data_IF_953959893073
#
_entry.id   IF_953959893073
#
_cell.length_a   1.000
_cell.length_b   1.000
_cell.length_c   1.000
_cell.angle_alpha   90.00
_cell.angle_beta   90.00
_cell.angle_gamma   90.00
#
_symmetry.space_group_name_H-M   'P 1'
#
loop_
_entity.id
_entity.type
_entity.pdbx_description
1 polymer ?
#
# COMPACT_ATOMS: atom_id res chain seq x y z
N UNK A 1 -5.96 -14.42 -27.98
CA UNK A 1 -5.14 -13.42 -28.61
C UNK A 1 -5.99 -12.31 -28.58
N UNK A 2 -7.08 -12.12 -29.10
CA UNK A 2 -7.99 -10.66 -28.92
C UNK A 2 -8.38 -10.08 -27.60
N UNK A 3 -7.96 -11.14 -26.60
CA UNK A 3 -8.10 -10.87 -24.94
C UNK A 3 -7.02 -10.50 -24.19
N UNK A 4 -5.82 -10.57 -25.12
CA UNK A 4 -4.33 -10.10 -24.40
C UNK A 4 -4.13 -10.97 -23.25
N UNK A 5 -4.38 -12.66 -23.45
CA UNK A 5 -4.25 -13.25 -22.06
C UNK A 5 -2.70 -13.39 -21.87
N UNK A 6 -2.48 -13.47 -20.50
CA UNK A 6 -1.15 -13.46 -20.40
C UNK A 6 -0.58 -14.76 -18.96
N UNK A 7 0.70 -15.08 -19.24
CA UNK A 7 1.39 -15.98 -18.45
C UNK A 7 2.09 -15.70 -17.44
N UNK A 8 1.49 -15.96 -16.19
CA UNK A 8 2.30 -15.46 -14.79
C UNK A 8 3.24 -16.73 -14.19
N UNK A 9 4.49 -16.31 -14.30
CA UNK A 9 5.30 -17.29 -13.35
C UNK A 9 6.21 -17.18 -12.57
N UNK A 10 6.44 -17.51 -11.08
CA UNK A 10 7.07 -17.57 -10.25
C UNK A 10 7.94 -18.51 -9.85
N UNK A 11 9.14 -17.75 -9.76
CA UNK A 11 10.05 -18.47 -9.30
C UNK A 11 10.72 -17.73 -8.25
N UNK A 12 11.34 -18.60 -7.20
CA UNK A 12 11.53 -18.15 -5.96
C UNK A 12 11.13 -17.24 -4.97
N UNK A 13 8.99 -17.12 -5.50
CA UNK A 13 8.32 -16.29 -5.10
C UNK A 13 8.68 -14.77 -5.55
N UNK A 14 9.04 -14.79 -6.84
CA UNK A 14 9.12 -13.45 -7.46
C UNK A 14 8.67 -14.02 -8.88
N UNK A 15 7.58 -12.89 -9.14
CA UNK A 15 7.23 -12.90 -10.79
C UNK A 15 8.61 -12.86 -11.76
N UNK A 16 8.16 -13.90 -12.59
CA UNK A 16 9.02 -13.48 -14.52
C UNK A 16 8.69 -12.53 -14.91
N UNK A 17 9.81 -11.69 -15.00
CA UNK A 17 9.44 -10.53 -15.85
C UNK A 17 9.87 -10.36 -17.04
N UNK A 18 8.79 -9.80 -18.39
CA UNK A 18 9.39 -9.88 -19.41
C UNK A 18 9.90 -8.47 -19.85
N UNK A 19 11.10 -7.79 -19.98
CA UNK A 19 11.52 -6.54 -20.67
C UNK A 19 11.85 -6.57 -22.15
N UNK A 20 10.91 -5.45 -22.69
CA UNK A 20 10.94 -4.79 -23.96
C UNK A 20 11.62 -3.50 -24.32
N UNK A 21 12.40 -2.94 -24.98
CA UNK A 21 12.60 -1.67 -25.67
C UNK A 21 11.56 -1.03 -25.71
N UNK A 22 11.14 0.18 -25.44
CA UNK A 22 9.93 1.33 -26.31
C UNK A 22 11.06 2.22 -27.22
N UNK A 23 10.31 2.87 -28.52
CA UNK A 23 11.23 4.12 -29.09
C UNK A 23 11.70 4.68 -28.48
N UNK A 24 11.75 5.16 -27.16
CA UNK A 24 12.63 5.90 -26.59
C UNK A 24 13.99 5.91 -25.95
N UNK A 25 14.42 4.25 -26.22
CA UNK A 25 15.47 3.35 -25.44
C UNK A 25 15.07 3.48 -23.91
N UNK A 26 13.60 3.47 -23.41
CA UNK A 26 13.36 3.32 -22.37
C UNK A 26 13.21 1.90 -22.23
N UNK A 27 13.41 1.17 -21.30
CA UNK A 27 13.16 -0.92 -20.97
C UNK A 27 11.84 -0.57 -20.13
N UNK A 28 10.54 -0.92 -20.44
CA UNK A 28 9.48 -1.55 -19.75
C UNK A 28 9.67 -2.90 -19.24
N UNK A 29 9.52 -3.45 -18.38
CA UNK A 29 9.27 -4.78 -17.90
C UNK A 29 7.99 -5.18 -17.46
N UNK A 30 7.09 -5.54 -17.40
CA UNK A 30 6.31 -6.17 -17.07
C UNK A 30 6.24 -7.49 -16.38
N UNK A 31 5.60 -7.79 -15.10
CA UNK A 31 5.27 -8.91 -14.86
C UNK A 31 4.49 -9.93 -15.21
N UNK A 32 4.75 -10.85 -15.72
CA UNK A 32 4.23 -11.80 -16.77
C UNK A 32 4.29 -11.28 -18.37
N UNK A 33 3.64 -12.38 -19.09
CA UNK A 33 4.28 -12.27 -20.57
C UNK A 33 3.13 -12.71 -21.52
N UNK A 34 2.71 -12.30 -22.40
CA UNK A 34 1.53 -12.81 -23.34
C UNK A 34 1.46 -14.00 -24.02
N UNK A 35 0.75 -14.67 -24.05
CA UNK A 35 0.78 -16.06 -24.95
C UNK A 35 0.82 -15.66 -26.40
N UNK A 36 0.86 -14.91 -26.70
CA UNK A 36 1.20 -14.74 -27.84
C UNK A 36 0.60 -13.08 -28.72
N UNK A 37 0.49 -12.90 -30.06
CA UNK A 37 0.00 -11.77 -30.49
C UNK A 37 -0.98 -11.74 -31.83
N UNK A 38 -1.66 -10.96 -32.05
CA UNK A 38 -2.31 -10.75 -33.34
C UNK A 38 -2.10 -9.54 -34.36
N UNK A 39 -1.87 -9.83 -35.62
CA UNK A 39 -2.21 -8.84 -36.00
C UNK A 39 -3.58 -8.45 -37.32
N UNK A 40 -4.24 -7.40 -37.14
CA UNK A 40 -5.12 -6.87 -37.63
C UNK A 40 -5.39 -7.21 -39.24
N UNK A 41 -6.33 -7.34 -40.00
CA UNK A 41 -6.27 -7.13 -41.11
C UNK A 41 -5.77 -5.86 -42.05
N UNK A 42 -5.84 -4.98 -40.64
CA UNK A 42 -5.28 -3.28 -41.45
C UNK A 42 -3.60 -3.53 -41.38
N UNK A 43 -3.42 -4.59 -41.05
CA UNK A 43 -1.70 -5.01 -41.16
C UNK A 43 -1.13 -3.75 -39.71
N UNK A 44 -1.60 -3.50 -38.72
CA UNK A 44 -1.33 -2.79 -38.27
C UNK A 44 -0.90 -3.55 -36.64
N UNK A 45 0.79 -3.84 -36.36
CA UNK A 45 1.04 -4.27 -35.45
C UNK A 45 1.02 -3.96 -33.93
N UNK A 46 -0.13 -4.38 -33.31
CA UNK A 46 -0.13 -3.93 -31.56
C UNK A 46 0.26 -4.89 -30.60
N UNK A 47 0.29 -4.26 -29.47
CA UNK A 47 1.12 -5.03 -28.20
C UNK A 47 2.30 -5.69 -28.38
N UNK A 48 2.37 -7.35 -28.50
CA UNK A 48 3.72 -7.62 -28.06
C UNK A 48 4.30 -7.92 -29.79
N UNK A 49 3.42 -7.46 -30.81
CA UNK A 49 3.75 -7.93 -32.48
C UNK A 49 4.52 -6.70 -32.36
N UNK A 50 4.73 -5.53 -31.48
CA UNK A 50 5.82 -4.39 -32.13
C UNK A 50 7.49 -4.79 -32.11
N UNK A 51 7.51 -6.21 -31.14
CA UNK A 51 8.81 -6.51 -30.40
C UNK A 51 9.58 -7.26 -31.61
N UNK A 52 9.27 -7.62 -32.70
CA UNK A 52 10.05 -8.65 -33.85
C UNK A 52 9.60 -8.34 -35.30
N UNK A 53 10.05 -7.66 -36.22
CA UNK A 53 10.18 -7.21 -37.28
C UNK A 53 9.24 -8.30 -38.75
N UNK A 54 9.42 -9.63 -37.52
CA UNK A 54 9.20 -10.90 -38.36
C UNK A 54 7.60 -11.19 -38.75
N UNK A 55 7.27 -10.51 -37.54
CA UNK A 55 5.36 -10.78 -37.55
C UNK A 55 4.73 -9.98 -38.36
N UNK A 56 4.68 -9.73 -39.86
CA UNK A 56 4.21 -8.97 -40.49
C UNK A 56 2.98 -9.42 -41.49
N UNK A 57 2.69 -10.35 -41.18
CA UNK A 57 1.43 -11.07 -41.77
C UNK A 57 -0.10 -11.07 -41.70
N UNK A 58 -0.86 -10.14 -42.43
CA UNK A 58 -2.03 -9.82 -41.90
C UNK A 58 -3.03 -11.03 -41.37
N UNK A 59 -3.64 -10.97 -41.12
CA UNK A 59 -4.60 -11.51 -40.25
C UNK A 59 -4.72 -12.57 -39.95
N UNK A 60 -2.89 -13.06 -39.11
CA UNK A 60 -2.35 -13.69 -38.50
C UNK A 60 -1.60 -13.93 -37.09
N UNK A 61 -2.55 -15.26 -36.25
CA UNK A 61 -1.55 -15.04 -34.73
C UNK A 61 -0.98 -15.91 -34.96
N UNK A 62 0.47 -14.65 -34.21
CA UNK A 62 1.54 -15.47 -33.77
C UNK A 62 1.74 -16.06 -32.43
N UNK A 63 1.99 -17.10 -31.78
CA UNK A 63 2.06 -17.62 -30.55
C UNK A 63 2.84 -17.89 -30.00
N UNK A 64 3.54 -17.64 -28.63
CA UNK A 64 4.80 -17.87 -27.95
C UNK A 64 4.91 -18.95 -27.98
N UNK A 65 5.42 -20.08 -28.17
CA UNK A 65 5.29 -20.96 -28.27
C UNK A 65 7.24 -21.80 -27.22
N UNK A 66 8.14 -20.83 -27.73
CA UNK A 66 9.44 -20.72 -27.04
C UNK A 66 9.69 -20.04 -26.27
N UNK A 67 10.28 -19.98 -24.54
CA UNK A 67 10.97 -18.93 -24.03
C UNK A 67 12.31 -18.92 -23.36
N UNK A 68 12.64 -17.94 -23.47
CA UNK A 68 14.48 -17.86 -22.97
C UNK A 68 14.41 -17.32 -21.78
N UNK A 69 14.94 -18.45 -20.53
CA UNK A 69 14.75 -18.05 -19.34
C UNK A 69 16.13 -17.59 -18.74
N UNK A 70 16.17 -16.32 -18.28
CA UNK A 70 17.30 -15.92 -17.71
C UNK A 70 17.47 -15.64 -16.08
N UNK A 71 17.98 -16.37 -15.48
CA UNK A 71 18.28 -16.72 -14.12
C UNK A 71 19.46 -16.02 -13.27
N UNK A 72 19.28 -14.80 -12.77
CA UNK A 72 20.30 -13.79 -12.50
C UNK A 72 20.53 -14.57 -10.90
N UNK A 73 21.54 -14.50 -10.59
CA UNK A 73 22.07 -15.17 -9.11
C UNK A 73 23.31 -14.39 -8.64
N UNK A 74 23.19 -13.75 -7.43
CA UNK A 74 24.56 -13.21 -6.65
C UNK A 74 24.81 -14.81 -5.72
N UNK A 75 26.31 -14.52 -5.97
CA UNK A 75 27.06 -15.34 -4.91
C UNK A 75 27.38 -14.69 -3.61
N UNK A 76 26.74 -15.45 -2.54
CA UNK A 76 27.89 -14.59 -1.00
C UNK A 76 29.31 -14.92 -0.98
N UNK A 77 29.67 -14.34 -0.97
CA UNK A 77 31.39 -15.09 -0.68
C UNK A 77 31.59 -15.25 0.57
N UNK A 78 30.97 -15.19 1.91
CA UNK A 78 30.74 -15.27 3.46
C UNK A 78 30.04 -16.66 3.54
N UNK A 79 29.22 -16.83 2.77
CA UNK A 79 28.64 -18.65 3.02
C UNK A 79 29.07 -19.26 1.99
N UNK A 80 29.81 -20.30 3.18
CA UNK A 80 30.04 -21.98 2.58
C UNK A 80 28.86 -22.64 1.56
N UNK A 81 28.38 -22.27 0.60
CA UNK A 81 27.50 -22.73 -0.19
C UNK A 81 25.96 -22.12 -0.45
N UNK A 82 26.38 -21.32 -0.85
CA UNK A 82 24.53 -20.71 -1.40
C UNK A 82 25.05 -19.75 -2.33
N UNK A 83 24.31 -19.70 -3.86
CA UNK A 83 23.62 -18.82 -4.41
C UNK A 83 22.13 -18.15 -4.36
N UNK A 84 22.11 -16.88 -4.35
CA UNK A 84 20.89 -16.30 -4.08
C UNK A 84 20.77 -15.54 -5.30
N UNK A 85 19.11 -16.23 -5.76
CA UNK A 85 18.43 -15.58 -6.50
C UNK A 85 17.87 -13.82 -6.88
N UNK A 86 18.65 -13.40 -7.38
CA UNK A 86 18.03 -11.78 -7.78
C UNK A 86 17.30 -11.35 -8.79
N UNK A 87 17.35 -12.22 -9.72
CA UNK A 87 16.09 -11.72 -10.86
C UNK A 87 15.56 -12.91 -12.17
N UNK A 88 14.99 -12.85 -12.41
CA UNK A 88 14.37 -13.83 -13.32
C UNK A 88 14.02 -13.15 -14.75
N UNK A 89 14.03 -13.36 -15.48
CA UNK A 89 13.87 -12.61 -16.78
C UNK A 89 13.36 -13.74 -17.93
N UNK A 90 12.57 -13.20 -19.09
CA UNK A 90 11.88 -14.02 -19.68
C UNK A 90 12.00 -13.49 -21.03
N UNK A 91 13.05 -13.60 -22.22
CA UNK A 91 12.04 -13.80 -23.36
C UNK A 91 11.19 -15.17 -24.32
N UNK A 92 9.47 -14.18 -25.00
CA UNK A 92 9.54 -14.62 -25.72
C UNK A 92 9.52 -15.03 -26.78
N UNK A 93 9.67 -16.36 -27.46
CA UNK A 93 10.24 -16.52 -29.19
C UNK A 93 9.13 -17.33 -29.45
N UNK A 94 8.98 -17.14 -31.23
CA UNK A 94 8.04 -17.68 -31.44
C UNK A 94 8.29 -18.77 -32.88
N UNK A 95 8.55 -19.94 -32.48
CA UNK A 95 9.01 -20.92 -33.48
C UNK A 95 8.26 -21.80 -34.02
N UNK A 96 8.32 -22.05 -35.76
CA UNK A 96 7.70 -23.08 -36.12
C UNK A 96 9.24 -24.55 -36.32
N UNK A 97 8.38 -25.30 -35.52
CA UNK A 97 9.29 -26.38 -35.73
C UNK A 97 8.80 -27.59 -36.37
N UNK A 98 9.94 -27.57 -37.30
CA UNK A 98 9.79 -28.36 -38.61
C UNK A 98 9.68 -29.68 -38.87
N UNK A 99 10.36 -30.36 -37.37
CA UNK A 99 10.83 -31.88 -37.26
C UNK A 99 10.05 -32.38 -36.33
N UNK A 100 9.47 -32.82 -36.08
CA UNK A 100 8.67 -33.70 -34.98
C UNK A 100 9.01 -34.35 -34.30
N UNK A 101 10.29 -34.79 -34.18
CA UNK A 101 11.15 -35.60 -33.29
C UNK A 101 12.73 -35.06 -32.94
N UNK A 102 12.44 -33.98 -33.58
CA UNK A 102 13.89 -33.02 -32.54
C UNK A 102 13.11 -31.07 -32.38
N UNK A 103 13.00 -31.00 -31.53
CA UNK A 103 12.71 -29.31 -31.28
C UNK A 103 13.91 -28.71 -31.42
N UNK A 104 14.03 -28.56 -33.02
CA UNK A 104 14.63 -27.67 -33.58
C UNK A 104 13.93 -25.68 -33.63
N UNK A 105 14.63 -24.74 -32.45
CA UNK A 105 14.51 -23.70 -32.06
C UNK A 105 15.20 -22.68 -33.21
N UNK A 106 15.05 -22.93 -34.65
CA UNK A 106 15.84 -22.03 -35.39
C UNK A 106 14.64 -21.68 -36.82
N UNK A 107 13.33 -22.02 -37.08
CA UNK A 107 12.23 -21.91 -38.16
C UNK A 107 11.79 -20.91 -37.67
N UNK A 108 11.24 -20.09 -39.14
CA UNK A 108 10.41 -19.35 -38.96
C UNK A 108 9.34 -18.85 -37.53
N UNK A 109 8.57 -17.45 -37.35
CA UNK A 109 7.73 -17.48 -36.80
C UNK A 109 6.31 -18.77 -36.44
N UNK A 110 5.97 -19.00 -35.93
CA UNK A 110 4.61 -19.92 -35.77
C UNK A 110 3.43 -19.28 -35.99
N UNK A 111 3.21 -19.45 -37.37
CA UNK A 111 2.15 -18.97 -37.83
C UNK A 111 0.77 -19.43 -37.88
N UNK A 112 -0.80 -18.73 -37.23
CA UNK A 112 -1.87 -19.68 -36.87
C UNK A 112 -2.73 -18.72 -37.83
N UNK A 113 -3.35 -19.09 -38.73
CA UNK A 113 -4.54 -18.51 -39.53
C UNK A 113 -5.61 -18.69 -39.31
N UNK A 114 -6.72 -17.86 -39.39
CA UNK A 114 -8.22 -18.01 -38.92
C UNK A 114 -8.89 -19.10 -39.71
N UNK A 115 -8.44 -20.47 -39.43
CA UNK A 115 -8.88 -21.48 -40.06
C UNK A 115 -9.07 -22.57 -39.19
N UNK A 116 -10.64 -23.39 -38.83
CA UNK A 116 -10.90 -24.09 -37.85
C UNK A 116 -9.94 -25.33 -37.64
N UNK A 117 -8.75 -25.38 -38.43
CA UNK A 117 -8.24 -26.68 -38.50
C UNK A 117 -7.63 -26.97 -36.99
N UNK A 118 -7.51 -27.98 -36.44
CA UNK A 118 -6.76 -28.17 -35.04
C UNK A 118 -5.44 -28.42 -35.49
N UNK A 119 -4.83 -27.25 -34.10
CA UNK A 119 -3.32 -27.07 -34.69
C UNK A 119 -2.57 -27.68 -33.42
N UNK A 120 -1.64 -28.84 -33.60
CA UNK A 120 -0.13 -29.01 -32.60
C UNK A 120 0.74 -27.77 -32.45
N UNK A 121 0.60 -27.63 -31.34
CA UNK A 121 2.01 -26.23 -31.04
C UNK A 121 2.82 -27.11 -30.36
N UNK A 122 3.97 -26.92 -30.34
CA UNK A 122 5.09 -27.53 -29.28
C UNK A 122 5.80 -26.75 -28.24
N UNK A 123 5.77 -26.93 -26.72
CA UNK A 123 6.52 -25.94 -26.29
C UNK A 123 7.55 -25.97 -26.10
N UNK A 124 8.49 -25.38 -25.46
CA UNK A 124 9.93 -25.31 -25.58
C UNK A 124 10.75 -24.29 -24.83
N UNK A 125 11.65 -24.25 -24.14
CA UNK A 125 12.22 -23.38 -23.08
C UNK A 125 13.78 -23.81 -23.23
N UNK A 126 14.19 -22.64 -22.60
CA UNK A 126 15.91 -22.43 -22.74
C UNK A 126 16.39 -22.14 -21.20
N UNK A 127 17.26 -22.75 -20.72
CA UNK A 127 17.32 -21.48 -19.43
C UNK A 127 19.16 -21.52 -19.32
N UNK A 128 19.12 -20.15 -19.15
CA UNK A 128 20.10 -19.17 -18.94
C UNK A 128 20.61 -18.83 -17.34
N UNK A 129 22.20 -19.19 -17.07
CA UNK A 129 22.00 -18.77 -15.49
C UNK A 129 23.23 -17.49 -15.65
N UNK A 130 22.85 -16.43 -15.31
CA UNK A 130 23.60 -15.26 -15.35
C UNK A 130 24.01 -14.88 -13.78
N UNK A 131 25.85 -14.76 -13.24
CA UNK A 131 26.02 -14.22 -12.37
C UNK A 131 25.82 -12.64 -12.00
N UNK A 132 25.15 -11.95 -11.10
CA UNK A 132 24.96 -10.39 -10.94
C UNK A 132 25.37 -10.13 -9.74
N UNK A 133 26.47 -9.30 -9.70
CA UNK A 133 27.56 -8.79 -8.64
C UNK A 133 26.86 -7.46 -7.87
N UNK A 134 25.98 -6.78 -8.74
CA UNK A 134 25.77 -5.12 -8.34
C UNK A 134 24.56 -5.15 -7.33
N UNK A 135 23.49 -6.41 -7.81
CA UNK A 135 22.32 -6.21 -7.15
C UNK A 135 22.45 -7.53 -5.82
N UNK A 136 22.32 -6.48 -5.16
CA UNK A 136 22.23 -7.19 -3.68
C UNK A 136 20.71 -7.93 -3.40
N UNK A 137 20.92 -9.16 -3.04
CA UNK A 137 19.89 -10.25 -2.52
C UNK A 137 18.26 -9.17 -1.76
N UNK A 138 18.72 -8.34 -0.87
CA UNK A 138 17.94 -7.23 -0.02
C UNK A 138 17.03 -6.33 -1.24
N UNK A 139 17.39 -5.61 -2.16
CA UNK A 139 17.27 -4.94 -3.11
C UNK A 139 16.35 -5.64 -4.42
N UNK A 140 16.18 -6.67 -4.53
CA UNK A 140 16.23 -7.65 -5.37
C UNK A 140 14.34 -7.44 -6.02
N UNK A 141 13.63 -6.85 -5.42
CA UNK A 141 12.53 -6.59 -5.68
C UNK A 141 12.20 -5.06 -6.57
N UNK A 142 13.73 -4.65 -6.44
CA UNK A 142 13.54 -3.11 -7.06
C UNK A 142 13.84 -2.84 -8.73
N UNK A 143 14.08 -3.81 -9.41
CA UNK A 143 13.87 -4.07 -10.54
C UNK A 143 12.55 -4.27 -11.07
N UNK A 144 11.68 -4.60 -10.20
CA UNK A 144 10.30 -4.90 -10.80
C UNK A 144 9.63 -3.11 -10.33
N UNK A 145 9.97 -2.93 -9.42
CA UNK A 145 9.53 -1.72 -8.95
C UNK A 145 9.52 -0.58 -10.03
N UNK A 146 10.80 -0.22 -10.11
CA UNK A 146 11.59 0.71 -11.51
C UNK A 146 10.93 0.39 -12.60
N UNK A 147 10.71 -0.76 -13.24
CA UNK A 147 9.84 -0.74 -14.48
C UNK A 147 8.38 -0.65 -14.71
N UNK A 148 7.97 -0.82 -13.87
CA UNK A 148 6.11 -0.25 -13.37
C UNK A 148 6.34 1.94 -13.59
N UNK A 149 5.71 1.94 -15.09
CA UNK A 149 5.76 3.01 -15.33
C UNK A 149 4.93 3.69 -14.60
N UNK A 150 6.18 4.97 -14.13
CA UNK A 150 6.23 6.00 -13.31
C UNK A 150 5.22 6.71 -13.48
N UNK A 151 3.82 5.94 -12.61
CA UNK A 151 2.15 6.27 -12.50
C UNK A 151 2.90 8.40 -11.88
N UNK A 152 3.04 9.07 -13.23
CA UNK A 152 3.19 10.51 -12.95
C UNK A 152 2.52 10.82 -11.74
N UNK A 153 3.11 10.75 -10.51
CA UNK A 153 2.56 11.40 -9.60
C UNK A 153 1.00 12.49 -9.85
N UNK A 154 -0.25 11.77 -9.09
CA UNK A 154 -0.88 12.62 -9.31
C UNK A 154 -0.94 14.17 -8.68
N UNK A 155 0.23 14.85 -8.80
CA UNK A 155 0.50 16.41 -8.05
C UNK A 155 -0.99 17.09 -8.40
N UNK A 156 -1.84 17.12 -9.03
CA UNK A 156 -2.49 17.24 -9.09
C UNK A 156 -3.99 17.12 -8.51
N UNK A 157 -3.84 16.49 -8.21
CA UNK A 157 -5.36 15.58 -7.55
C UNK A 157 -4.45 15.55 -5.88
N UNK A 158 -3.36 15.38 -5.43
CA UNK A 158 -2.81 15.55 -4.17
C UNK A 158 -2.34 17.60 -3.76
N UNK A 159 -1.99 18.42 -4.86
CA UNK A 159 -2.14 19.93 -4.18
C UNK A 159 -3.68 20.17 -4.49
N UNK A 160 -5.27 19.31 -5.29
CA UNK A 160 -6.38 19.73 -5.31
C UNK A 160 -6.71 19.55 -3.59
N UNK A 161 -6.31 18.22 -3.02
CA UNK A 161 -7.25 17.54 -1.72
C UNK A 161 -6.28 18.74 -0.82
N UNK A 162 -4.62 19.12 -0.73
CA UNK A 162 -4.61 20.11 0.16
C UNK A 162 -5.11 21.68 0.08
N UNK A 163 -5.68 21.79 -0.59
CA UNK A 163 -6.08 23.02 -0.98
C UNK A 163 -7.40 23.15 -0.19
N UNK A 164 -8.77 22.13 -0.35
CA UNK A 164 -9.77 21.76 -0.20
C UNK A 164 -9.54 21.68 1.26
N UNK A 165 -8.58 21.50 2.01
CA UNK A 165 -8.36 21.06 3.78
C UNK A 165 -7.94 22.02 4.20
N UNK A 166 -6.97 22.88 3.25
CA UNK A 166 -6.67 24.66 4.57
C UNK A 166 -7.56 25.42 4.13
N UNK A 167 -8.43 25.29 3.23
CA UNK A 167 -9.76 26.21 2.95
C UNK A 167 -10.68 25.74 4.26
N UNK A 168 -11.39 24.65 4.06
CA UNK A 168 -12.09 24.05 5.02
C UNK A 168 -11.63 24.02 6.54
N UNK A 169 -10.22 23.47 6.83
CA UNK A 169 -10.12 24.30 8.08
C UNK A 169 -9.81 25.65 8.49
N UNK A 170 -9.45 26.81 7.27
CA UNK A 170 -9.58 28.07 7.77
C UNK A 170 -10.92 28.56 7.86
N UNK A 171 -11.86 27.95 6.87
CA UNK A 171 -13.49 28.52 7.38
C UNK A 171 -13.38 27.73 8.38
N UNK A 172 -13.52 26.76 9.16
CA UNK A 172 -14.06 26.01 10.87
C UNK A 172 -13.19 26.84 11.70
N UNK A 173 -11.87 27.57 10.97
CA UNK A 173 -11.34 28.34 12.09
C UNK A 173 -11.81 29.59 12.35
N UNK A 174 -12.08 30.46 10.87
CA UNK A 174 -12.79 31.59 10.95
C UNK A 174 -14.15 32.07 11.77
N UNK A 175 -14.90 30.48 11.35
CA UNK A 175 -16.70 30.23 12.24
C UNK A 175 -15.79 30.31 13.77
N UNK A 176 -15.08 29.43 14.09
CA UNK A 176 -14.64 29.52 15.89
C UNK A 176 -13.92 30.35 16.82
N UNK A 177 -13.15 31.91 15.59
CA UNK A 177 -12.92 32.41 16.19
C UNK A 177 -14.12 33.68 16.68
N UNK A 178 -14.82 33.71 15.15
CA UNK A 178 -16.32 34.44 15.22
C UNK A 178 -16.52 34.34 16.67
N UNK A 179 -17.00 33.10 16.67
CA UNK A 179 -18.50 32.55 17.95
C UNK A 179 -17.28 33.04 19.20
N UNK A 180 -16.03 32.56 19.33
CA UNK A 180 -15.03 33.30 20.57
C UNK A 180 -15.12 34.42 20.73
N UNK A 181 -14.97 35.19 19.87
CA UNK A 181 -15.10 36.60 19.82
C UNK A 181 -16.30 37.80 20.41
N UNK A 182 -17.56 36.44 19.68
CA UNK A 182 -18.76 37.43 19.82
C UNK A 182 -19.06 36.84 21.74
N UNK A 183 -18.75 35.92 21.86
CA UNK A 183 -18.81 35.20 23.00
C UNK A 183 -18.20 35.70 24.45
N UNK A 184 -16.93 36.35 24.28
CA UNK A 184 -16.02 37.04 24.79
C UNK A 184 -16.60 38.51 25.09
N UNK A 185 -16.83 39.18 23.95
CA UNK A 185 -17.21 40.48 24.32
C UNK A 185 -18.71 40.15 24.69
N UNK A 186 -19.51 39.61 24.94
CA UNK A 186 -20.86 39.03 25.33
C UNK A 186 -20.56 38.78 26.76
N UNK A 187 -19.65 38.07 27.09
CA UNK A 187 -19.09 38.41 28.92
C UNK A 187 -18.83 39.75 29.05
N UNK A 188 -17.79 40.12 28.60
CA UNK A 188 -17.71 41.42 28.98
C UNK A 188 -18.73 42.50 29.47
N UNK A 189 -19.41 42.42 28.37
CA UNK A 189 -20.67 43.23 28.44
C UNK A 189 -21.66 43.29 29.78
N UNK A 190 -21.50 41.88 30.77
CA UNK A 190 -22.53 41.50 31.26
C UNK A 190 -21.74 41.71 32.71
N UNK A 191 -20.75 42.15 33.02
CA UNK A 191 -20.11 42.47 34.16
C UNK A 191 -20.55 43.81 34.70
N UNK A 192 -21.96 44.16 34.38
CA UNK A 192 -22.29 45.70 34.18
C UNK A 192 -23.87 45.77 34.93
N UNK A 193 -23.73 44.04 35.01
CA UNK A 193 -25.56 43.92 35.39
C UNK A 193 -25.49 42.74 37.06
N UNK A 194 -24.87 43.27 37.78
CA UNK A 194 -24.03 42.58 39.08
C UNK A 194 -25.56 40.53 39.56
N UNK A 195 -26.88 40.73 38.91
CA UNK A 195 -27.88 40.38 39.59
C UNK A 195 -28.55 39.06 38.60
N UNK A 196 -27.76 38.99 37.37
CA UNK A 196 -28.01 38.05 36.62
C UNK A 196 -27.23 36.84 36.31
N UNK A 197 -25.98 36.65 36.98
CA UNK A 197 -24.54 35.95 36.49
C UNK A 197 -24.49 34.23 37.39
N UNK A 198 -25.53 33.86 38.40
CA UNK A 198 -25.15 33.10 38.90
C UNK A 198 -26.02 31.68 37.45
N UNK A 199 -26.78 31.62 36.58
CA UNK A 199 -27.73 30.77 35.73
C UNK A 199 -27.32 30.63 34.13
N UNK A 200 -26.11 31.17 33.93
CA UNK A 200 -25.82 30.92 32.34
C UNK A 200 -24.44 30.49 31.92
N UNK A 201 -24.73 29.19 31.23
CA UNK A 201 -23.84 29.36 30.38
C UNK A 201 -22.82 28.41 30.12
N UNK A 202 -21.35 28.67 30.75
CA UNK A 202 -20.29 27.51 30.92
C UNK A 202 -20.06 27.06 31.89
N UNK A 203 -20.28 27.98 33.62
CA UNK A 203 -20.45 27.65 34.97
C UNK A 203 -21.37 26.96 35.23
N UNK A 204 -22.74 26.36 34.76
CA UNK A 204 -23.20 25.51 34.85
C UNK A 204 -22.54 24.08 34.45
N UNK A 205 -22.28 24.41 32.93
CA UNK A 205 -21.60 23.01 32.55
C UNK A 205 -20.31 22.78 32.75
N UNK A 206 -19.96 23.41 33.55
CA UNK A 206 -18.34 23.01 34.72
C UNK A 206 -18.89 21.63 35.79
N UNK A 207 -20.11 21.59 35.97
CA UNK A 207 -20.68 20.80 36.70
C UNK A 207 -21.11 19.56 35.91
N UNK A 208 -21.48 19.51 34.66
CA UNK A 208 -21.99 18.38 33.58
C UNK A 208 -20.71 17.76 33.15
N UNK A 209 -19.59 18.60 33.06
CA UNK A 209 -18.21 17.97 32.19
C UNK A 209 -17.66 16.75 33.06
N UNK A 210 -18.03 17.16 34.46
CA UNK A 210 -17.50 16.01 35.34
C UNK A 210 -17.97 14.83 35.80
N UNK A 211 -19.32 14.59 35.16
CA UNK A 211 -20.49 13.65 34.89
C UNK A 211 -19.63 12.36 34.33
N UNK A 212 -19.71 10.94 34.81
CA UNK A 212 -19.34 10.08 34.69
C UNK A 212 -19.95 9.55 33.24
N UNK A 213 -19.67 9.51 32.23
CA UNK A 213 -20.41 8.89 30.74
C UNK A 213 -21.19 7.55 31.11
N UNK A 214 -22.39 7.40 30.81
CA UNK A 214 -23.27 5.70 31.64
C UNK A 214 -22.50 4.60 30.67
N UNK A 215 -21.55 4.90 29.78
CA UNK A 215 -20.31 3.83 29.41
C UNK A 215 -19.30 3.94 29.24
N UNK A 216 -18.72 4.43 30.46
CA UNK A 216 -17.47 4.92 31.04
C UNK A 216 -16.18 4.31 30.97
N UNK A 217 -16.34 2.76 30.97
CA UNK A 217 -15.71 1.39 31.03
C UNK A 217 -15.35 1.59 29.41
N UNK A 218 -16.38 1.07 28.39
CA UNK A 218 -16.52 1.03 27.39
C UNK A 218 -15.56 2.51 26.53
N UNK A 219 -15.45 3.51 26.84
CA UNK A 219 -14.79 4.47 26.69
C UNK A 219 -13.32 4.68 27.13
N UNK A 220 -12.85 3.81 28.07
CA UNK A 220 -11.47 4.02 28.38
C UNK A 220 -10.89 2.59 27.91
N UNK A 221 -11.68 1.40 27.60
CA UNK A 221 -11.05 0.38 26.68
C UNK A 221 -11.05 1.41 25.29
N UNK A 222 -12.28 1.41 24.27
CA UNK A 222 -11.81 2.50 22.90
C UNK A 222 -10.61 3.19 23.31
N UNK A 223 -9.95 3.85 23.98
CA UNK A 223 -8.87 4.94 24.12
C UNK A 223 -8.26 4.60 24.70
N UNK A 224 -8.08 3.61 25.42
CA UNK A 224 -6.41 2.84 25.01
C UNK A 224 -6.16 1.88 23.75
N UNK A 225 -7.16 1.11 23.52
CA UNK A 225 -6.83 0.62 22.11
C UNK A 225 -6.39 1.24 20.66
N UNK A 226 -7.24 2.83 20.90
CA UNK A 226 -7.20 3.85 20.05
C UNK A 226 -5.72 4.39 19.96
N UNK A 227 -5.53 4.29 21.24
CA UNK A 227 -4.17 4.82 21.50
C UNK A 227 -2.34 4.32 20.76
N UNK A 228 -2.87 2.52 21.25
CA UNK A 228 -1.88 1.77 20.79
C UNK A 228 -1.98 1.34 19.14
N UNK A 229 -3.11 1.66 18.65
CA UNK A 229 -3.15 1.21 17.45
C UNK A 229 -2.68 2.83 16.88
N UNK A 230 -2.46 4.09 17.31
CA UNK A 230 -2.08 5.33 16.96
C UNK A 230 -0.38 5.06 16.96
N UNK A 231 -0.03 4.66 17.95
CA UNK A 231 1.31 4.80 18.21
C UNK A 231 1.76 3.50 17.55
N UNK A 232 1.45 2.62 17.43
CA UNK A 232 1.52 1.24 16.50
C UNK A 232 2.29 1.79 14.98
N UNK A 233 0.98 2.44 14.82
CA UNK A 233 0.96 3.07 12.95
C UNK A 233 2.04 3.86 12.96
N UNK A 234 2.22 4.99 13.59
CA UNK A 234 3.58 6.07 13.46
C UNK A 234 4.88 4.93 13.87
N UNK A 235 5.03 4.21 14.62
CA UNK A 235 6.51 3.87 14.63
C UNK A 235 6.74 2.15 13.71
N UNK A 236 5.75 1.85 13.23
CA UNK A 236 5.21 0.86 12.20
C UNK A 236 5.87 2.00 10.46
N UNK A 237 5.15 2.85 10.48
CA UNK A 237 5.63 3.74 9.29
C UNK A 237 7.28 4.63 9.95
N UNK A 238 7.66 4.31 10.83
CA UNK A 238 8.93 5.37 10.75
C UNK A 238 10.09 3.81 10.43
N UNK A 239 9.74 3.32 10.88
CA UNK A 239 10.80 1.88 10.37
C UNK A 239 10.20 1.98 8.94
N UNK A 240 9.32 2.06 8.23
CA UNK A 240 9.16 1.55 6.71
C UNK A 240 10.00 2.50 6.02
N UNK A 241 9.73 4.08 6.45
CA UNK A 241 10.41 4.89 5.87
C UNK A 241 12.05 4.75 5.87
N UNK A 242 13.01 4.30 7.02
CA UNK A 242 14.09 3.65 7.32
C UNK A 242 14.49 2.39 6.07
N UNK A 243 13.45 2.09 5.09
CA UNK A 243 13.25 0.78 4.88
C UNK A 243 14.09 -0.46 5.66
N UNK A 244 13.96 -0.69 6.71
CA UNK A 244 13.75 -1.89 7.23
C UNK A 244 12.60 -2.97 7.30
N UNK A 245 11.68 -2.51 6.77
CA UNK A 245 10.42 -2.94 6.21
C UNK A 245 10.16 -3.35 4.95
N UNK A 246 11.23 -3.57 4.29
CA UNK A 246 10.84 -3.74 2.81
C UNK A 246 10.25 -5.03 2.41
N UNK A 247 9.17 -5.61 1.61
CA UNK A 247 8.58 -6.63 1.00
C UNK A 247 9.73 -7.70 0.55
N UNK A 248 10.86 -7.39 0.64
CA UNK A 248 11.98 -7.99 0.53
C UNK A 248 11.80 -9.41 1.46
N UNK A 249 11.85 -8.93 3.03
CA UNK A 249 12.06 -9.47 4.28
C UNK A 249 10.81 -10.05 4.44
N UNK A 250 10.47 -11.23 3.79
CA UNK A 250 8.76 -12.25 3.64
C UNK A 250 8.51 -11.98 5.46
N UNK A 251 7.13 -11.58 5.81
CA UNK A 251 6.76 -11.85 6.58
C UNK A 251 7.52 -10.99 8.00
N UNK A 252 8.64 -9.88 7.93
CA UNK A 252 9.02 -9.00 8.55
C UNK A 252 8.14 -8.10 9.17
N UNK A 253 7.07 -7.39 8.60
CA UNK A 253 6.09 -6.71 9.01
C UNK A 253 5.09 -7.24 9.92
N UNK A 254 4.75 -8.76 9.68
CA UNK A 254 4.09 -9.06 10.42
C UNK A 254 4.65 -9.48 11.95
N UNK A 255 5.73 -9.94 12.16
CA UNK A 255 6.68 -10.02 12.83
C UNK A 255 6.37 -8.97 13.82
N UNK A 256 7.08 -7.72 13.24
CA UNK A 256 7.11 -6.46 13.68
C UNK A 256 5.84 -5.46 14.07
N UNK A 257 4.48 -6.38 13.65
CA UNK A 257 3.48 -5.62 14.29
C UNK A 257 2.61 -6.58 15.08
N UNK A 258 3.27 -7.93 15.36
CA UNK A 258 2.55 -8.78 16.27
C UNK A 258 4.15 -7.99 17.87
N UNK A 259 4.62 -7.98 17.97
CA UNK A 259 5.90 -7.43 18.53
C UNK A 259 5.49 -6.31 18.95
N UNK A 260 5.62 -5.00 17.79
CA UNK A 260 5.07 -4.06 18.23
C UNK A 260 3.50 -3.77 19.18
N UNK A 261 2.64 -4.54 18.74
CA UNK A 261 1.22 -4.84 19.48
C UNK A 261 1.36 -5.04 21.31
N UNK A 262 2.34 -6.38 21.65
CA UNK A 262 2.40 -6.66 22.56
C UNK A 262 2.92 -5.49 23.53
N UNK A 263 4.60 -4.87 22.63
CA UNK A 263 5.28 -4.05 23.25
C UNK A 263 4.44 -2.62 23.87
N UNK A 264 3.30 -1.89 22.91
CA UNK A 264 2.67 -0.96 22.49
C UNK A 264 1.24 -1.56 23.48
N UNK A 265 0.86 -2.73 24.52
CA UNK A 265 0.31 -3.05 25.28
C UNK A 265 0.81 -1.57 26.66
N UNK A 266 1.67 -1.46 27.06
CA UNK A 266 1.80 -0.88 27.96
C UNK A 266 1.08 0.80 28.53
N UNK A 267 1.68 1.00 26.55
CA UNK A 267 0.85 3.08 26.49
C UNK A 267 -0.60 2.48 26.85
N UNK A 268 -0.94 1.36 26.39
CA UNK A 268 -2.63 1.13 26.37
C UNK A 268 -3.35 1.37 27.43
N UNK A 269 -3.00 0.20 28.38
CA UNK A 269 -3.07 0.34 29.84
C UNK A 269 -2.88 1.28 30.71
N UNK A 270 -1.58 2.36 30.66
CA UNK A 270 -1.86 3.49 31.24
C UNK A 270 -2.48 4.48 30.84
N UNK A 271 -3.30 4.69 29.57
CA UNK A 271 -4.45 5.64 28.73
C UNK A 271 -5.68 5.33 29.80
N UNK A 272 -5.83 4.07 29.27
CA UNK A 272 -6.81 3.20 29.86
C UNK A 272 -6.82 3.58 31.04
N UNK A 273 -6.41 2.81 32.09
CA UNK A 273 -6.03 3.36 33.70
C UNK A 273 -6.14 4.59 34.12
N UNK A 274 -5.18 5.54 33.87
CA UNK A 274 -5.87 6.79 33.63
C UNK A 274 -6.91 7.48 33.58
N UNK A 275 -7.99 7.44 32.58
CA UNK A 275 -8.96 7.70 32.06
C UNK A 275 -10.13 6.90 33.13
N UNK A 276 -9.98 5.57 33.52
CA UNK A 276 -10.74 5.09 34.41
C UNK A 276 -10.29 5.62 36.01
N UNK A 277 -9.11 5.73 36.43
CA UNK A 277 -9.47 6.62 37.37
C UNK A 277 -9.52 8.23 37.49
N UNK A 278 -9.34 8.97 36.53
CA UNK A 278 -9.72 10.03 36.46
C UNK A 278 -11.20 10.09 36.73
N UNK A 279 -12.04 8.99 35.94
CA UNK A 279 -13.49 9.02 36.52
C UNK A 279 -14.10 8.60 37.62
N UNK A 280 -13.20 7.25 38.44
CA UNK A 280 -13.48 7.20 39.77
C UNK A 280 -13.05 8.31 40.41
N UNK A 281 -11.88 9.54 40.74
CA UNK A 281 -11.62 10.59 41.40
C UNK A 281 -12.39 11.41 41.03
N UNK A 282 -13.46 11.72 39.95
CA UNK A 282 -14.24 13.15 39.94
C UNK A 282 -15.96 12.28 40.49
N UNK A 283 -15.96 11.36 40.35
CA UNK A 283 -17.43 10.51 40.85
C UNK A 283 -16.99 10.95 42.52
N UNK A 284 -15.92 10.40 43.02
CA UNK A 284 -15.71 10.57 44.42
C UNK A 284 -15.63 11.85 44.94
N UNK A 285 -15.50 12.90 44.12
CA UNK A 285 -14.89 14.62 44.29
C UNK A 285 -16.37 14.85 44.61
N UNK A 286 -17.41 14.15 43.79
CA UNK A 286 -18.48 14.90 43.33
C UNK A 286 -19.82 14.56 44.77
N UNK A 287 -19.30 13.08 44.87
CA UNK A 287 -20.18 12.65 46.37
C UNK A 287 -20.04 13.14 47.17
N UNK A 288 -18.33 13.21 47.57
CA UNK A 288 -17.81 14.61 49.04
C UNK A 288 -18.41 15.61 48.72
N UNK A 289 -18.79 16.35 47.37
CA UNK A 289 -19.24 17.88 47.58
C UNK A 289 -20.62 17.55 47.97
N UNK A 290 -21.54 16.83 47.58
CA UNK A 290 -22.83 16.27 47.76
C UNK A 290 -23.05 16.19 49.19
N UNK A 291 -22.24 15.40 49.90
CA UNK A 291 -22.03 15.20 50.99
C UNK A 291 -22.26 16.58 52.13
N UNK A 292 -21.24 16.84 51.79
CA UNK A 292 -21.26 18.54 52.41
C UNK A 292 -21.98 19.65 53.09
N UNK A 293 -23.08 19.86 51.60
CA UNK A 293 -24.19 20.50 51.17
C UNK A 293 -25.35 19.90 51.97
N UNK A 294 -25.29 18.56 52.10
CA UNK A 294 -26.42 17.48 53.03
C UNK A 294 -26.06 17.59 54.43
N UNK A 295 -24.61 17.66 54.84
CA UNK A 295 -24.32 18.56 56.58
C UNK A 295 -24.81 19.61 56.67
N UNK A 296 -24.68 20.62 56.08
CA UNK A 296 -25.64 21.66 56.50
C UNK A 296 -27.00 21.89 56.31
N UNK A 297 -27.66 21.65 56.18
CA UNK A 297 -29.05 21.60 55.86
C UNK A 297 -29.51 20.33 57.32
N UNK A 298 -28.71 20.27 58.26
CA UNK A 298 -29.19 19.38 58.97
C UNK A 298 -28.44 20.24 60.68
N UNK A 299 -28.48 21.25 60.63
CA UNK A 299 -28.76 21.96 62.01
C UNK A 299 -29.04 23.34 61.78
#
# INVERSE_FOLDING_TARGET
MLLNYQHHWIIDNMPVTWCYDVEEKQKFCNPGFPIGCYITEDGHPKDACVINSEFHERDTYYIFNHVDITIYYHVVEDEAKGSRLVAAKLEPRSYKHTHPDKADCSGPPMEIRNNKDDVEIRYTYSVTFEEEKEIRWASRWDYILESMPHTHIQWFSIMNSLVIVLFLSGMVAMIMLRTLHKDIARYNQMDSAEDAQEEFGWKLVHGDIFRPPRKGMLLSVFLGSGTQILIMTFVTLFFACLGFLSPANRGALMTCAVVLWVLLGTPAGYVASRFYKCKFKILRNALALKGHQFVFWMF
#
